data_IF_685731405828
#
_entry.id   IF_685731405828
#
_cell.length_a   1.000
_cell.length_b   1.000
_cell.length_c   1.000
_cell.angle_alpha   90.00
_cell.angle_beta   90.00
_cell.angle_gamma   90.00
#
_symmetry.space_group_name_H-M   'P 1'
#
loop_
_entity.id
_entity.type
_entity.pdbx_description
1 polymer ?
#
# COMPACT_ATOMS: atom_id res chain seq x y z
N UNK A 1 -138.53 42.98 29.52
CA UNK A 1 -137.97 41.85 29.67
C UNK A 1 -137.63 40.96 28.30
N UNK A 2 -138.21 41.17 27.67
CA UNK A 2 -137.65 40.60 26.14
C UNK A 2 -136.26 41.24 25.51
N UNK A 3 -136.47 42.76 25.76
CA UNK A 3 -134.54 43.07 25.21
C UNK A 3 -133.78 42.82 26.47
N UNK A 4 -133.59 42.77 27.08
CA UNK A 4 -132.74 42.23 28.14
C UNK A 4 -132.35 40.50 28.00
N UNK A 5 -133.20 40.03 27.41
CA UNK A 5 -132.79 38.37 27.00
C UNK A 5 -132.39 38.21 25.84
N UNK A 6 -133.17 39.12 24.86
CA UNK A 6 -132.24 39.08 23.37
C UNK A 6 -130.76 39.79 23.66
N UNK A 7 -130.42 40.34 24.30
CA UNK A 7 -129.16 41.06 24.94
C UNK A 7 -127.99 39.63 25.38
N UNK A 8 -128.46 39.37 26.50
CA UNK A 8 -127.96 38.39 26.82
C UNK A 8 -127.63 36.75 25.74
N UNK A 9 -128.68 36.91 25.09
CA UNK A 9 -128.26 35.46 23.99
C UNK A 9 -127.07 35.90 23.15
N UNK A 10 -127.02 37.40 22.16
CA UNK A 10 -126.31 37.92 21.84
C UNK A 10 -125.09 38.18 22.38
N UNK A 11 -124.90 38.02 23.56
CA UNK A 11 -123.54 38.33 24.17
C UNK A 11 -122.78 36.73 24.12
N UNK A 12 -123.79 35.62 24.71
CA UNK A 12 -123.43 33.82 24.75
C UNK A 12 -123.25 33.95 23.44
N UNK A 13 -123.67 34.09 21.91
CA UNK A 13 -123.46 33.69 20.64
C UNK A 13 -122.23 34.70 20.20
N UNK A 14 -121.32 35.72 20.61
CA UNK A 14 -120.73 36.63 20.39
C UNK A 14 -119.32 35.71 21.00
N UNK A 15 -119.97 35.56 22.10
CA UNK A 15 -118.69 34.79 23.35
C UNK A 15 -118.48 33.53 22.68
N UNK A 16 -119.25 32.90 21.90
CA UNK A 16 -119.05 31.00 21.89
C UNK A 16 -118.34 31.47 20.42
N UNK A 17 -118.67 32.44 19.39
CA UNK A 17 -118.07 33.05 18.13
C UNK A 17 -116.67 33.29 18.20
N UNK A 18 -116.21 34.25 19.19
CA UNK A 18 -115.00 34.43 19.41
C UNK A 18 -114.11 33.32 19.88
N UNK A 19 -114.54 32.25 20.93
CA UNK A 19 -113.59 31.61 21.28
C UNK A 19 -113.48 30.45 20.29
N UNK A 20 -114.57 30.17 19.31
CA UNK A 20 -113.92 29.38 18.15
C UNK A 20 -113.25 30.09 17.25
N UNK A 21 -113.53 31.45 17.31
CA UNK A 21 -112.19 32.15 16.02
C UNK A 21 -111.11 32.24 17.26
N UNK A 22 -110.76 32.34 18.70
CA UNK A 22 -109.43 31.99 19.23
C UNK A 22 -109.07 30.73 18.88
N UNK A 23 -109.88 29.99 18.91
CA UNK A 23 -109.81 28.69 18.55
C UNK A 23 -108.91 27.80 17.26
N UNK A 24 -109.55 28.69 16.26
CA UNK A 24 -109.39 28.55 15.07
C UNK A 24 -108.02 29.18 14.89
N UNK A 25 -107.75 30.13 15.43
CA UNK A 25 -106.58 31.07 15.11
C UNK A 25 -105.33 30.36 15.47
N UNK A 26 -105.72 29.87 16.67
CA UNK A 26 -105.31 29.23 17.76
C UNK A 26 -104.45 27.99 16.93
N UNK A 27 -105.20 27.00 16.55
CA UNK A 27 -104.30 26.18 15.89
C UNK A 27 -104.15 26.11 14.70
N UNK A 28 -104.65 27.65 13.78
CA UNK A 28 -103.81 28.17 12.74
C UNK A 28 -102.15 28.23 12.97
N UNK A 29 -102.24 29.02 13.69
CA UNK A 29 -100.92 29.14 14.37
C UNK A 29 -99.95 28.40 14.79
N UNK A 30 -100.10 27.57 15.48
CA UNK A 30 -99.73 25.52 15.92
C UNK A 30 -99.25 24.80 14.71
N UNK A 31 -100.45 25.07 13.88
CA UNK A 31 -100.34 23.93 12.50
C UNK A 31 -99.45 24.71 11.61
N UNK A 32 -99.19 26.23 11.42
CA UNK A 32 -98.81 27.05 10.29
C UNK A 32 -97.14 27.67 10.39
N UNK A 33 -97.06 27.42 11.92
CA UNK A 33 -95.93 28.08 12.80
C UNK A 33 -95.49 27.22 13.96
N UNK A 34 -95.83 26.94 14.75
CA UNK A 34 -95.34 26.41 15.49
C UNK A 34 -94.54 25.00 15.17
N UNK A 35 -95.12 24.10 14.31
CA UNK A 35 -95.18 22.72 14.30
C UNK A 35 -94.09 22.99 13.43
N UNK A 36 -93.73 23.82 12.03
CA UNK A 36 -92.86 23.88 11.54
C UNK A 36 -91.64 24.17 11.92
N UNK A 37 -91.43 25.27 13.04
CA UNK A 37 -90.54 25.39 13.53
C UNK A 37 -90.05 24.85 14.57
N UNK A 38 -90.56 23.64 15.52
CA UNK A 38 -90.37 22.43 16.04
C UNK A 38 -89.22 21.74 14.72
N UNK A 39 -89.91 21.08 13.95
CA UNK A 39 -89.05 20.51 12.94
C UNK A 39 -87.48 21.12 12.55
N UNK A 40 -87.08 22.41 12.07
CA UNK A 40 -86.29 23.03 12.40
C UNK A 40 -85.30 22.80 13.55
N UNK A 41 -86.31 23.57 14.65
CA UNK A 41 -85.53 23.16 15.74
C UNK A 41 -85.18 21.81 16.28
N UNK A 42 -85.77 20.89 15.88
CA UNK A 42 -85.50 19.29 15.63
C UNK A 42 -84.05 18.93 14.40
N UNK A 43 -84.05 19.60 13.56
CA UNK A 43 -83.26 19.81 12.67
C UNK A 43 -82.45 19.94 13.45
N UNK A 44 -82.02 21.53 14.15
CA UNK A 44 -80.77 21.79 14.74
C UNK A 44 -80.07 21.07 15.93
N UNK A 45 -80.80 20.81 16.60
CA UNK A 45 -80.54 19.68 17.71
C UNK A 45 -79.47 18.34 17.05
N UNK A 46 -80.29 18.06 15.92
CA UNK A 46 -79.40 16.84 15.21
C UNK A 46 -78.05 17.22 14.60
N UNK A 47 -78.35 18.38 13.66
CA UNK A 47 -77.05 19.11 13.43
C UNK A 47 -76.50 18.90 14.80
N UNK A 48 -76.56 19.70 15.93
CA UNK A 48 -75.85 20.14 16.85
C UNK A 48 -75.31 18.63 18.18
N UNK A 49 -75.73 17.30 17.55
CA UNK A 49 -75.42 15.92 17.75
C UNK A 49 -74.64 15.75 16.74
N UNK A 50 -74.26 16.32 15.73
CA UNK A 50 -73.23 15.63 14.63
C UNK A 50 -74.04 14.72 13.55
N UNK A 51 -75.42 15.12 13.48
CA UNK A 51 -76.30 14.17 12.08
C UNK A 51 -76.38 15.13 11.29
N UNK A 52 -75.48 14.87 10.41
CA UNK A 52 -75.84 15.60 8.98
C UNK A 52 -76.30 14.99 7.78
N UNK A 53 -77.41 13.74 8.06
CA UNK A 53 -78.20 13.20 7.60
C UNK A 53 -79.66 13.29 7.84
N UNK A 54 -79.77 13.85 8.85
CA UNK A 54 -81.39 14.25 9.27
C UNK A 54 -82.39 15.28 7.55
N UNK A 55 -82.84 14.32 7.78
CA UNK A 55 -84.14 14.68 6.99
C UNK A 55 -85.47 16.31 7.71
N UNK A 56 -85.30 17.43 7.36
CA UNK A 56 -85.91 18.66 7.24
C UNK A 56 -86.93 18.92 6.19
N UNK A 57 -88.32 18.10 6.06
CA UNK A 57 -89.00 17.87 5.18
C UNK A 57 -89.96 19.12 4.45
N UNK A 58 -89.95 20.12 6.08
CA UNK A 58 -90.75 21.22 5.53
C UNK A 58 -90.23 22.07 4.24
N UNK A 59 -91.30 22.30 3.41
CA UNK A 59 -91.40 23.18 2.27
C UNK A 59 -92.61 23.83 1.96
N UNK A 60 -91.96 26.15 1.67
CA UNK A 60 -93.01 26.59 1.93
C UNK A 60 -92.40 27.89 1.19
N UNK A 61 -93.18 28.33 0.72
CA UNK A 61 -92.33 29.88 0.31
C UNK A 61 -92.38 31.02 0.97
N UNK A 62 -92.73 31.09 2.80
CA UNK A 62 -92.96 31.85 3.68
C UNK A 62 -91.53 31.97 4.25
N UNK A 63 -91.31 32.76 4.94
CA UNK A 63 -90.08 32.91 5.84
C UNK A 63 -89.36 31.95 6.86
N UNK A 64 -90.54 31.31 7.34
CA UNK A 64 -90.03 29.36 7.40
C UNK A 64 -89.95 28.60 6.63
N UNK A 65 -90.20 28.53 5.38
CA UNK A 65 -89.66 27.90 4.55
C UNK A 65 -88.50 28.60 3.91
N UNK A 66 -87.94 29.47 3.58
CA UNK A 66 -86.64 29.94 3.58
C UNK A 66 -85.77 29.59 4.53
N UNK A 67 -86.25 29.83 6.03
CA UNK A 67 -85.10 29.66 6.71
C UNK A 67 -85.14 27.82 7.07
N UNK A 68 -86.03 26.91 6.72
CA UNK A 68 -86.09 25.38 6.38
C UNK A 68 -85.22 25.03 5.24
N UNK A 69 -85.27 26.33 3.99
CA UNK A 69 -84.07 25.81 2.93
C UNK A 69 -82.84 26.17 3.37
N UNK A 70 -82.32 27.39 3.69
CA UNK A 70 -81.04 27.65 4.67
C UNK A 70 -80.27 26.60 5.70
N UNK A 71 -81.45 26.10 6.47
CA UNK A 71 -80.57 25.10 7.07
C UNK A 71 -80.53 23.84 6.61
N UNK A 72 -81.69 23.03 5.63
CA UNK A 72 -81.34 22.21 4.64
C UNK A 72 -79.98 22.31 3.71
N UNK A 73 -79.80 23.37 3.34
CA UNK A 73 -78.55 23.69 2.60
C UNK A 73 -77.11 23.47 2.98
N UNK A 74 -77.63 24.28 4.83
CA UNK A 74 -76.42 24.29 5.69
C UNK A 74 -75.92 22.69 5.57
N UNK A 75 -76.99 21.70 6.15
CA UNK A 75 -76.71 20.36 6.58
C UNK A 75 -75.82 19.35 5.49
N UNK A 76 -76.79 19.87 4.29
CA UNK A 76 -76.26 19.21 3.23
C UNK A 76 -74.38 19.91 3.11
N UNK A 77 -74.21 21.01 3.22
CA UNK A 77 -72.95 21.38 2.86
C UNK A 77 -71.95 20.80 4.11
N UNK A 78 -72.25 21.20 5.07
CA UNK A 78 -71.70 20.33 6.15
C UNK A 78 -71.32 18.70 5.98
N UNK A 79 -72.39 17.89 5.87
CA UNK A 79 -72.45 16.78 5.23
C UNK A 79 -71.43 16.39 4.40
N UNK A 80 -71.30 17.38 3.31
CA UNK A 80 -70.41 16.73 2.07
C UNK A 80 -69.02 17.38 2.07
N UNK A 81 -68.92 18.22 3.21
CA UNK A 81 -67.56 18.39 3.77
C UNK A 81 -66.91 17.03 4.46
N UNK A 82 -67.77 16.70 5.51
CA UNK A 82 -67.19 15.57 6.11
C UNK A 82 -67.20 14.29 5.46
N UNK A 83 -68.02 13.77 4.36
CA UNK A 83 -68.09 13.04 3.65
C UNK A 83 -66.75 12.94 3.30
N UNK A 84 -66.81 14.05 2.79
CA UNK A 84 -65.13 14.15 1.67
C UNK A 84 -63.70 13.76 2.26
N UNK A 85 -63.63 14.88 3.52
CA UNK A 85 -62.57 14.02 4.87
C UNK A 85 -62.94 12.56 5.10
N UNK A 86 -63.93 12.04 5.45
CA UNK A 86 -63.92 10.69 5.50
C UNK A 86 -63.15 9.62 4.40
N UNK A 87 -64.04 10.34 3.33
CA UNK A 87 -63.41 9.49 2.12
C UNK A 87 -61.77 9.83 2.14
N UNK A 88 -61.23 10.70 2.20
CA UNK A 88 -59.77 11.13 1.98
C UNK A 88 -58.94 10.71 3.30
N UNK A 89 -59.37 10.69 4.43
CA UNK A 89 -59.02 10.22 5.13
C UNK A 89 -58.79 8.23 5.17
N UNK A 90 -59.54 8.17 4.92
CA UNK A 90 -59.77 6.77 3.85
C UNK A 90 -58.72 6.22 3.39
N UNK A 91 -58.49 7.15 2.02
CA UNK A 91 -57.20 6.88 1.18
C UNK A 91 -55.73 7.00 1.72
N UNK A 92 -55.65 8.11 2.63
CA UNK A 92 -54.74 8.45 3.06
C UNK A 92 -54.45 7.09 4.15
N UNK A 93 -55.06 6.44 5.23
CA UNK A 93 -55.18 5.29 5.90
C UNK A 93 -54.69 4.06 4.91
N UNK A 94 -55.02 3.75 3.60
CA UNK A 94 -54.86 3.40 2.85
C UNK A 94 -53.20 3.37 1.76
N UNK A 95 -52.30 4.71 2.32
CA UNK A 95 -50.94 4.88 1.73
C UNK A 95 -51.43 5.42 0.57
N UNK A 96 -52.59 5.94 0.48
CA UNK A 96 -53.16 6.77 -0.96
C UNK A 96 -52.80 8.10 -0.74
N UNK A 97 -51.64 8.63 -1.04
CA UNK A 97 -51.27 10.29 -0.86
C UNK A 97 -51.74 10.89 -2.38
N UNK A 98 -52.49 10.53 -3.46
CA UNK A 98 -53.06 11.14 -4.17
C UNK A 98 -54.27 11.24 -4.75
N UNK A 99 -54.66 12.24 -3.20
CA UNK A 99 -56.27 12.45 -2.81
C UNK A 99 -56.28 13.65 -3.51
N UNK A 100 -57.29 14.09 -4.62
CA UNK A 100 -58.40 15.47 -4.90
C UNK A 100 -59.21 16.05 -4.38
N UNK A 101 -60.06 16.70 -3.65
CA UNK A 101 -60.94 17.06 -2.75
C UNK A 101 -62.33 17.27 -3.93
N UNK A 102 -63.54 16.41 -4.22
CA UNK A 102 -64.56 16.11 -4.59
C UNK A 102 -65.32 17.72 -4.52
N UNK A 103 -65.81 18.07 -3.33
CA UNK A 103 -66.57 19.24 -3.30
C UNK A 103 -66.02 20.50 -3.46
N UNK A 104 -66.80 21.52 -3.30
CA UNK A 104 -66.65 22.92 -3.30
C UNK A 104 -66.26 23.34 -2.38
N UNK A 105 -65.13 24.08 -1.52
CA UNK A 105 -64.73 24.07 -0.27
C UNK A 105 -65.22 25.66 0.01
N UNK A 106 -65.97 26.73 0.78
CA UNK A 106 -66.32 27.77 0.67
C UNK A 106 -65.88 28.35 2.35
N UNK A 107 -66.00 29.70 2.59
CA UNK A 107 -65.47 30.26 3.80
C UNK A 107 -64.26 29.82 4.53
N UNK A 108 -64.93 29.28 5.70
CA UNK A 108 -63.98 29.20 6.92
C UNK A 108 -63.86 27.39 6.69
N UNK A 109 -63.82 26.56 5.70
CA UNK A 109 -64.32 25.53 5.81
C UNK A 109 -62.43 25.02 4.38
N UNK A 110 -62.08 26.49 3.90
CA UNK A 110 -60.97 26.52 3.11
C UNK A 110 -60.07 26.38 3.80
N UNK A 111 -59.88 26.61 4.98
CA UNK A 111 -58.85 26.48 5.75
C UNK A 111 -58.38 25.08 6.45
N UNK A 112 -59.39 24.16 6.20
CA UNK A 112 -59.49 22.81 6.58
C UNK A 112 -58.55 22.10 5.10
N UNK A 113 -59.38 22.32 3.79
CA UNK A 113 -58.62 21.93 2.68
C UNK A 113 -57.33 22.47 2.35
N UNK A 114 -56.88 23.57 2.73
CA UNK A 114 -55.31 23.91 2.30
C UNK A 114 -53.97 22.82 3.27
N UNK A 115 -54.88 22.87 4.54
CA UNK A 115 -54.05 22.04 5.50
C UNK A 115 -53.96 20.37 5.40
N UNK A 116 -55.47 19.80 4.79
CA UNK A 116 -54.92 18.48 3.78
C UNK A 116 -54.47 18.47 2.68
N UNK A 117 -54.66 19.47 1.94
CA UNK A 117 -53.53 19.82 0.46
C UNK A 117 -51.62 19.99 1.08
N UNK A 118 -51.49 20.59 2.28
CA UNK A 118 -50.61 20.48 2.78
C UNK A 118 -49.86 19.44 2.97
N UNK A 119 -50.51 18.73 3.83
CA UNK A 119 -50.77 17.03 4.52
C UNK A 119 -50.09 16.40 3.19
N UNK A 120 -51.12 15.98 2.12
CA UNK A 120 -50.75 15.27 1.41
C UNK A 120 -49.25 15.74 0.12
N UNK A 121 -49.41 16.65 0.54
CA UNK A 121 -48.01 17.20 -0.67
C UNK A 121 -46.69 16.88 0.64
N UNK A 122 -47.01 16.91 1.78
CA UNK A 122 -45.41 16.60 2.93
C UNK A 122 -45.89 15.32 3.04
N UNK A 123 -46.57 14.45 2.99
CA UNK A 123 -46.21 13.19 2.96
C UNK A 123 -45.85 12.64 1.64
N UNK A 124 -46.03 13.09 0.45
CA UNK A 124 -45.48 12.70 -1.12
C UNK A 124 -44.34 12.47 -1.65
N UNK A 125 -44.21 14.15 -0.75
CA UNK A 125 -42.75 14.56 -0.82
C UNK A 125 -41.73 13.34 0.07
N UNK A 126 -42.07 13.18 1.05
CA UNK A 126 -41.26 12.53 2.26
C UNK A 126 -41.14 11.01 1.47
N UNK A 127 -42.15 10.40 0.75
CA UNK A 127 -42.02 9.38 0.42
C UNK A 127 -41.37 8.87 -1.11
N UNK A 128 -41.62 9.97 -1.84
CA UNK A 128 -40.31 10.56 -2.72
C UNK A 128 -38.76 10.85 -2.54
N UNK A 129 -38.54 11.29 -1.30
CA UNK A 129 -37.48 11.38 -0.78
C UNK A 129 -36.81 10.30 -0.45
N UNK A 130 -37.65 9.40 0.47
CA UNK A 130 -37.18 8.08 0.93
C UNK A 130 -37.04 7.17 -0.07
N UNK A 131 -37.76 7.63 -0.93
CA UNK A 131 -37.94 6.12 -2.53
C UNK A 131 -36.18 6.76 -2.71
N UNK A 132 -35.87 7.72 -3.38
CA UNK A 132 -35.11 8.18 -3.88
C UNK A 132 -33.29 8.53 -3.25
N UNK A 133 -33.21 8.29 -1.97
CA UNK A 133 -32.65 7.95 -1.15
C UNK A 133 -32.25 5.98 -0.90
N UNK A 134 -33.18 5.52 -1.33
CA UNK A 134 -33.34 3.85 -1.43
C UNK A 134 -32.59 3.51 -2.42
N UNK A 135 -32.83 4.20 -3.48
CA UNK A 135 -32.31 3.88 -4.92
C UNK A 135 -30.80 4.38 -4.74
N UNK A 136 -30.15 5.33 -4.22
CA UNK A 136 -28.87 6.04 -4.00
C UNK A 136 -28.35 4.84 -2.96
N UNK A 137 -29.24 4.37 -2.11
CA UNK A 137 -28.14 3.39 -1.18
C UNK A 137 -28.02 2.01 -1.80
N UNK A 138 -28.83 1.57 -3.23
CA UNK A 138 -28.72 0.86 -3.57
C UNK A 138 -27.47 0.37 -4.31
N UNK A 139 -27.68 1.69 -5.27
CA UNK A 139 -26.60 1.90 -6.69
C UNK A 139 -25.12 1.96 -5.68
N UNK A 140 -25.00 2.89 -4.57
CA UNK A 140 -24.16 2.85 -3.79
C UNK A 140 -23.56 1.88 -3.24
N UNK A 141 -24.35 0.93 -2.62
CA UNK A 141 -24.32 -0.48 -2.05
C UNK A 141 -23.30 -1.82 -3.17
N UNK A 142 -24.16 -1.69 -4.45
CA UNK A 142 -23.59 -2.49 -5.84
C UNK A 142 -22.73 -1.88 -5.70
N UNK A 143 -21.65 -0.43 -6.33
CA UNK A 143 -20.81 -0.13 -6.57
C UNK A 143 -20.12 -0.53 -5.70
N UNK A 144 -19.66 -0.54 -4.41
CA UNK A 144 -19.05 -0.82 -2.82
C UNK A 144 -19.00 -2.30 -3.12
N UNK A 145 -19.88 -3.35 -3.12
CA UNK A 145 -19.45 -4.77 -3.67
C UNK A 145 -18.77 -4.85 -5.38
N UNK A 146 -18.83 -4.10 -5.68
CA UNK A 146 -17.91 -4.99 -7.02
C UNK A 146 -16.24 -4.37 -6.71
N UNK A 147 -16.25 -3.21 -6.40
CA UNK A 147 -14.75 -2.37 -5.95
C UNK A 147 -14.03 -3.57 -4.87
N UNK A 148 -15.28 -3.82 -3.93
CA UNK A 148 -14.50 -5.10 -3.13
C UNK A 148 -13.88 -6.11 -3.37
N UNK A 149 -14.83 -6.49 -4.52
CA UNK A 149 -14.40 -8.05 -4.93
C UNK A 149 -13.14 -7.73 -6.04
N UNK A 150 -13.01 -6.51 -6.61
CA UNK A 150 -11.84 -6.54 -6.92
C UNK A 150 -10.57 -5.76 -6.02
N UNK A 151 -10.84 -5.54 -5.15
CA UNK A 151 -9.88 -5.33 -4.32
C UNK A 151 -9.28 -7.05 -3.71
N UNK A 152 -10.11 -7.84 -3.90
CA UNK A 152 -9.97 -8.94 -3.15
C UNK A 152 -8.98 -9.91 -4.54
N UNK A 153 -9.81 -9.86 -5.33
CA UNK A 153 -8.76 -10.45 -6.48
C UNK A 153 -7.26 -9.69 -6.55
N UNK A 154 -6.99 -8.45 -6.30
CA UNK A 154 -6.10 -7.95 -6.19
C UNK A 154 -5.14 -7.96 -4.89
N UNK A 155 -5.86 -8.29 -3.80
CA UNK A 155 -4.96 -9.00 -2.99
C UNK A 155 -4.45 -10.09 -2.82
N UNK A 156 -5.44 -11.55 -4.01
CA UNK A 156 -4.79 -12.61 -4.53
C UNK A 156 -3.61 -12.24 -5.20
N UNK A 157 -3.87 -11.42 -6.23
CA UNK A 157 -2.42 -11.25 -6.86
C UNK A 157 -0.99 -10.52 -5.94
N UNK A 158 -1.67 -9.42 -4.90
CA UNK A 158 -0.83 -9.51 -4.28
C UNK A 158 0.04 -10.41 -3.33
N UNK A 159 -0.87 -11.47 -3.13
CA UNK A 159 -0.23 -12.34 -2.50
C UNK A 159 0.94 -13.67 -3.16
N UNK A 160 0.34 -13.94 -4.66
CA UNK A 160 1.52 -14.32 -5.34
C UNK A 160 2.83 -13.46 -6.01
N UNK A 161 2.12 -12.41 -5.96
CA UNK A 161 3.69 -11.62 -5.82
C UNK A 161 4.66 -11.65 -4.84
N UNK A 162 4.09 -11.92 -3.75
CA UNK A 162 4.45 -11.83 -2.16
C UNK A 162 5.78 -13.56 -2.32
N UNK A 163 4.91 -14.28 -2.57
CA UNK A 163 5.84 -15.35 -2.67
C UNK A 163 6.99 -15.75 -3.49
N UNK A 164 6.36 -14.97 -5.14
CA UNK A 164 7.85 -14.47 -5.56
C UNK A 164 9.05 -14.28 -5.10
N UNK A 165 8.75 -13.14 -4.34
CA UNK A 165 9.50 -12.19 -3.67
C UNK A 165 10.32 -12.69 -2.68
N UNK A 166 9.34 -13.78 -1.54
CA UNK A 166 10.14 -14.79 -0.67
C UNK A 166 11.33 -15.70 -1.25
N UNK A 167 10.95 -16.32 -2.58
CA UNK A 167 11.62 -17.27 -3.31
C UNK A 167 12.69 -16.51 -3.73
N UNK A 168 12.42 -15.19 -4.13
CA UNK A 168 13.90 -14.19 -4.75
C UNK A 168 15.14 -13.90 -3.25
N UNK A 169 14.06 -13.37 -3.02
CA UNK A 169 14.97 -13.43 -1.41
C UNK A 169 16.04 -14.64 -0.37
N UNK A 170 14.86 -15.64 -0.43
CA UNK A 170 15.69 -16.77 -0.55
C UNK A 170 16.89 -17.25 -1.32
N UNK A 171 16.43 -17.12 -2.21
CA UNK A 171 17.87 -17.26 -3.55
C UNK A 171 19.26 -16.73 -3.07
N UNK A 172 18.63 -15.23 -2.97
CA UNK A 172 20.31 -14.41 -2.71
C UNK A 172 20.25 -14.22 -1.16
N UNK A 173 19.71 -14.95 -0.41
CA UNK A 173 20.22 -15.66 1.13
C UNK A 173 21.35 -16.43 0.56
N UNK A 174 20.62 -17.60 -0.43
CA UNK A 174 21.48 -18.35 -0.71
C UNK A 174 23.05 -18.35 -1.23
N UNK A 175 23.14 -17.20 -2.16
CA UNK A 175 23.92 -16.48 -2.52
C UNK A 175 24.96 -15.82 -1.62
N UNK A 176 24.29 -14.89 -0.75
CA UNK A 176 25.28 -14.39 0.03
C UNK A 176 26.15 -15.25 1.44
N UNK A 177 24.97 -16.26 1.40
CA UNK A 177 25.94 -17.57 2.39
C UNK A 177 27.25 -17.99 1.63
N UNK A 178 26.78 -18.30 0.27
CA UNK A 178 28.00 -18.82 -0.88
C UNK A 178 28.88 -18.07 -0.84
N UNK A 179 28.78 -16.92 -1.02
CA UNK A 179 29.75 -15.44 -0.96
C UNK A 179 30.74 -15.45 0.06
N UNK A 180 29.82 -15.77 1.33
CA UNK A 180 30.78 -15.51 2.72
C UNK A 180 31.75 -16.92 2.50
N UNK A 181 31.16 -18.03 2.21
CA UNK A 181 32.00 -19.43 2.69
C UNK A 181 33.26 -18.62 1.54
N UNK A 182 33.25 -18.53 -0.10
CA UNK A 182 33.99 -18.16 -0.74
C UNK A 182 35.35 -17.28 -0.49
N UNK A 183 34.52 -16.17 0.31
CA UNK A 183 35.29 -15.20 0.96
C UNK A 183 36.72 -15.63 1.95
N UNK A 184 36.06 -16.53 2.76
CA UNK A 184 36.36 -17.20 3.95
C UNK A 184 37.70 -17.78 3.18
N UNK A 185 37.34 -18.83 2.23
CA UNK A 185 38.66 -19.65 1.70
C UNK A 185 39.68 -18.88 1.21
N UNK A 186 39.33 -17.43 0.44
CA UNK A 186 40.39 -16.77 -0.50
C UNK A 186 40.57 -16.38 0.91
N UNK A 187 40.61 -15.60 1.78
CA UNK A 187 41.09 -15.07 2.87
C UNK A 187 42.32 -16.15 3.61
N UNK A 188 42.00 -17.14 3.63
CA UNK A 188 42.99 -18.38 3.91
C UNK A 188 43.81 -18.69 2.85
N UNK A 189 43.90 -18.71 1.52
CA UNK A 189 44.29 -18.48 0.74
C UNK A 189 45.17 -17.68 0.19
N UNK A 190 45.15 -16.41 0.77
CA UNK A 190 45.69 -15.15 0.65
C UNK A 190 46.81 -15.00 1.66
N UNK A 191 46.63 -15.50 2.79
CA UNK A 191 47.76 -15.65 4.44
C UNK A 191 48.55 -16.60 4.02
N UNK A 192 47.61 -17.71 3.26
CA UNK A 192 49.35 -18.98 2.80
C UNK A 192 49.97 -18.59 1.48
N UNK A 193 48.94 -17.40 0.68
CA UNK A 193 50.38 -17.02 -0.16
C UNK A 193 51.39 -15.86 0.67
N UNK A 194 51.24 -15.28 1.23
CA UNK A 194 51.70 -14.17 2.28
C UNK A 194 53.06 -15.19 2.78
N UNK A 195 52.79 -16.11 3.27
CA UNK A 195 53.64 -16.90 4.41
C UNK A 195 54.69 -17.62 3.39
N UNK A 196 54.28 -18.26 2.23
CA UNK A 196 55.66 -18.67 1.03
C UNK A 196 56.00 -17.76 0.11
N UNK A 197 55.84 -16.48 -0.04
CA UNK A 197 56.10 -15.45 -0.33
C UNK A 197 57.67 -14.98 1.06
N UNK A 198 57.44 -15.24 2.11
CA UNK A 198 58.16 -14.29 2.80
C UNK A 198 59.56 -15.39 3.29
N UNK A 199 58.79 -17.04 2.90
CA UNK A 199 59.82 -17.87 3.12
C UNK A 199 60.21 -17.70 1.34
N UNK A 200 60.33 -17.97 0.78
CA UNK A 200 61.24 -17.32 -0.72
C UNK A 200 61.83 -16.27 -0.97
N UNK A 201 61.46 -15.34 0.30
CA UNK A 201 62.17 -14.02 0.26
C UNK A 201 63.36 -14.42 1.16
N UNK A 202 63.20 -15.09 2.07
CA UNK A 202 64.68 -15.65 3.60
C UNK A 202 65.28 -16.97 2.44
N UNK A 203 64.99 -17.31 1.39
CA UNK A 203 66.15 -18.21 0.50
C UNK A 203 66.59 -17.37 -0.81
N UNK A 204 65.90 -16.10 -0.90
CA UNK A 204 66.38 -15.06 -1.53
C UNK A 204 67.96 -14.44 -0.65
N UNK A 205 67.81 -13.92 0.59
CA UNK A 205 68.49 -13.86 1.24
C UNK A 205 69.56 -14.94 1.40
N UNK A 206 69.29 -16.05 1.63
CA UNK A 206 70.04 -17.46 1.92
C UNK A 206 71.02 -17.53 0.41
N UNK A 207 70.28 -16.94 -0.60
CA UNK A 207 71.25 -17.43 -1.80
C UNK A 207 72.06 -15.48 -1.88
N UNK A 208 71.96 -14.87 -1.56
CA UNK A 208 72.80 -13.69 -1.67
C UNK A 208 73.85 -13.79 -0.77
N UNK A 209 74.00 -14.84 0.56
CA UNK A 209 74.99 -14.80 1.13
C UNK A 209 75.83 -15.78 0.81
N UNK A 210 75.40 -16.45 -0.25
CA UNK A 210 75.67 -17.61 -1.09
C UNK A 210 77.11 -17.04 -1.54
N UNK A 211 76.10 -16.53 -2.70
CA UNK A 211 77.03 -15.36 -3.68
C UNK A 211 78.28 -14.67 -2.92
N UNK A 212 77.97 -14.43 -2.06
CA UNK A 212 79.00 -13.12 -1.02
C UNK A 212 80.13 -14.10 -0.55
N UNK A 213 79.97 -15.48 -0.32
CA UNK A 213 81.41 -16.74 -0.20
C UNK A 213 81.99 -16.55 -1.10
N UNK A 214 81.14 -16.95 -2.25
CA UNK A 214 81.47 -17.77 -3.43
C UNK A 214 82.61 -16.10 -3.65
N UNK A 215 82.29 -15.04 -3.68
CA UNK A 215 82.90 -14.26 -4.72
C UNK A 215 83.82 -13.91 -3.85
N UNK A 216 83.87 -13.73 -2.20
CA UNK A 216 85.19 -14.02 -1.57
C UNK A 216 86.42 -15.15 -1.94
N UNK A 217 85.91 -16.38 -1.83
CA UNK A 217 86.94 -17.46 -2.42
C UNK A 217 87.22 -16.98 -3.80
N UNK A 218 86.56 -16.74 -4.62
CA UNK A 218 86.99 -16.47 -5.98
C UNK A 218 88.32 -15.34 -6.18
N UNK A 219 87.88 -14.34 -5.04
CA UNK A 219 88.96 -13.15 -4.61
C UNK A 219 90.33 -13.71 -4.30
N UNK A 220 90.22 -14.76 -3.47
CA UNK A 220 91.12 -15.51 -2.97
C UNK A 220 91.69 -16.17 -3.54
N UNK A 221 91.01 -16.81 -4.53
CA UNK A 221 91.63 -17.30 -5.49
C UNK A 221 92.51 -16.85 -6.88
N UNK A 222 92.07 -15.62 -6.90
CA UNK A 222 92.65 -14.78 -8.07
C UNK A 222 94.35 -13.78 -7.08
N UNK A 223 94.47 -14.04 -6.12
CA UNK A 223 95.16 -13.92 -5.19
C UNK A 223 96.41 -15.37 -5.51
N UNK A 224 95.65 -16.19 -5.18
CA UNK A 224 96.68 -17.19 -5.06
C UNK A 224 97.12 -17.31 -6.68
N UNK A 225 96.53 -17.45 -7.19
CA UNK A 225 96.69 -17.23 -9.42
C UNK A 225 97.91 -16.00 -9.00
N UNK A 226 97.72 -14.89 -9.07
CA UNK A 226 98.93 -13.88 -8.74
C UNK A 226 100.30 -14.17 -8.46
N UNK A 227 100.15 -14.80 -7.23
CA UNK A 227 101.46 -14.92 -6.62
C UNK A 227 101.99 -16.51 -7.48
N UNK A 228 101.73 -17.48 -7.94
CA UNK A 228 101.62 -18.31 -8.67
C UNK A 228 102.23 -17.69 -9.87
N UNK A 229 101.84 -16.53 -10.96
CA UNK A 229 102.31 -16.19 -11.67
C UNK A 229 103.77 -15.51 -11.23
N UNK A 230 103.53 -14.59 -10.51
CA UNK A 230 104.70 -14.20 -9.86
C UNK A 230 106.21 -14.79 -9.54
N UNK A 231 105.65 -16.53 -8.65
CA UNK A 231 106.68 -17.54 -9.12
C UNK A 231 107.00 -18.07 -9.73
N UNK A 232 106.25 -17.93 -10.98
CA UNK A 232 106.46 -18.18 -12.63
C UNK A 232 107.51 -17.21 -13.06
N UNK A 233 106.93 -16.29 -13.01
CA UNK A 233 108.12 -15.20 -13.64
C UNK A 233 109.91 -15.12 -12.91
N UNK A 234 109.50 -15.33 -11.42
CA UNK A 234 110.73 -15.36 -10.65
C UNK A 234 111.79 -16.77 -11.11
N UNK A 235 110.68 -17.89 -11.83
CA UNK A 235 111.29 -18.97 -11.80
C UNK A 235 112.08 -18.80 -13.37
N UNK A 236 111.69 -18.06 -14.49
CA UNK A 236 111.72 -17.58 -15.61
C UNK A 236 113.43 -17.23 -15.65
N UNK A 237 113.08 -16.09 -14.71
CA UNK A 237 114.19 -15.03 -14.23
C UNK A 237 115.42 -15.63 -13.60
N UNK A 238 115.37 -17.14 -13.23
CA UNK A 238 116.15 -17.43 -12.49
C UNK A 238 117.03 -18.92 -13.46
N UNK A 239 115.97 -18.54 -14.67
CA UNK A 239 116.13 -20.19 -15.17
C UNK A 239 117.24 -19.58 -16.49
N UNK A 240 116.81 -18.04 -16.70
CA UNK A 240 117.33 -17.18 -17.87
C UNK A 240 119.22 -17.27 -17.05
N UNK A 241 118.97 -16.39 -16.27
CA UNK A 241 120.29 -16.31 -15.60
C UNK A 241 121.23 -17.87 -15.72
N UNK A 242 120.55 -19.15 -15.14
CA UNK A 242 121.34 -20.34 -14.91
C UNK A 242 121.90 -20.46 -16.79
N UNK A 243 120.97 -20.21 -17.87
CA UNK A 243 120.78 -20.40 -18.83
C UNK A 243 121.98 -19.53 -18.94
N UNK A 244 122.34 -18.29 -19.13
CA UNK A 244 123.21 -17.66 -19.37
C UNK A 244 125.01 -18.14 -18.46
N UNK A 245 124.74 -18.09 -16.90
CA UNK A 245 125.99 -18.99 -16.67
C UNK A 245 126.30 -19.96 -17.40
N UNK A 246 125.54 -20.98 -17.90
CA UNK A 246 125.93 -22.06 -18.22
C UNK A 246 126.62 -22.06 -19.83
N UNK A 247 126.29 -21.02 -20.38
CA UNK A 247 126.92 -20.69 -21.64
C UNK A 247 128.35 -20.20 -21.42
N UNK A 248 128.31 -19.38 -20.59
CA UNK A 248 129.49 -18.94 -20.23
C UNK A 248 130.58 -20.00 -19.52
N UNK A 249 130.44 -20.83 -19.41
CA UNK A 249 130.50 -22.53 -18.99
C UNK A 249 131.54 -23.58 -20.16
N UNK A 250 130.88 -22.81 -21.43
CA UNK A 250 131.10 -23.43 -22.44
C UNK A 250 130.87 -24.96 -22.89
N UNK A 251 131.59 -25.66 -23.06
CA UNK A 251 131.80 -27.02 -23.69
C UNK A 251 130.87 -27.97 -21.94
N UNK A 252 131.59 -27.51 -20.82
CA UNK A 252 131.15 -28.24 -19.54
C UNK A 252 129.72 -27.48 -19.20
N UNK A 253 129.07 -26.25 -19.54
CA UNK A 253 127.87 -26.18 -19.45
C UNK A 253 126.86 -26.70 -20.39
N UNK A 254 127.19 -26.76 -21.10
CA UNK A 254 125.55 -28.21 -22.28
C UNK A 254 124.71 -28.41 -21.63
N UNK A 255 125.05 -29.67 -20.69
CA UNK A 255 123.91 -30.26 -20.03
C UNK A 255 122.76 -29.20 -19.17
N UNK A 256 123.67 -28.58 -18.72
CA UNK A 256 122.81 -27.46 -17.45
C UNK A 256 122.07 -26.77 -18.14
N UNK A 257 122.69 -26.06 -20.06
CA UNK A 257 121.76 -25.01 -20.51
C UNK A 257 120.50 -25.39 -21.50
N UNK A 258 120.64 -27.14 -21.18
CA UNK A 258 119.35 -27.33 -21.99
C UNK A 258 118.31 -27.70 -20.99
N UNK A 259 118.80 -28.15 -19.52
CA UNK A 259 117.66 -28.07 -17.97
C UNK A 259 117.39 -26.45 -17.85
N UNK A 260 118.42 -25.40 -18.12
CA UNK A 260 117.74 -24.11 -17.70
C UNK A 260 116.83 -23.96 -19.05
N UNK A 261 117.11 -24.02 -20.54
CA UNK A 261 115.99 -23.77 -20.53
C UNK A 261 114.63 -24.19 -21.33
N UNK A 262 114.85 -26.14 -20.43
CA UNK A 262 113.48 -26.67 -20.42
C UNK A 262 112.43 -26.00 -19.15
N UNK A 263 113.72 -25.37 -18.00
CA UNK A 263 112.55 -24.83 -17.06
C UNK A 263 112.34 -23.15 -17.14
N UNK A 264 112.79 -23.00 -18.59
CA UNK A 264 112.26 -21.79 -18.48
C UNK A 264 111.36 -21.71 -19.51
N UNK A 265 110.97 -22.75 -20.33
CA UNK A 265 109.61 -23.09 -20.80
C UNK A 265 108.28 -23.43 -20.24
N UNK A 266 108.95 -24.55 -19.14
CA UNK A 266 107.87 -24.45 -17.98
C UNK A 266 107.62 -23.36 -17.02
N UNK A 267 108.59 -22.48 -17.07
CA UNK A 267 108.10 -21.25 -16.51
C UNK A 267 107.18 -20.49 -17.09
N UNK A 268 107.20 -20.16 -18.29
CA UNK A 268 106.89 -19.68 -19.25
C UNK A 268 105.18 -19.72 -19.27
N UNK A 269 105.30 -21.31 -19.75
CA UNK A 269 103.65 -22.35 -19.28
C UNK A 269 102.98 -21.96 -18.41
N UNK A 270 103.68 -21.98 -17.36
CA UNK A 270 103.07 -21.69 -15.90
C UNK A 270 102.34 -20.48 -15.91
N UNK A 271 103.53 -19.54 -16.05
CA UNK A 271 102.80 -17.88 -15.96
C UNK A 271 101.61 -17.72 -16.98
N UNK A 272 101.22 -18.46 -18.22
CA UNK A 272 100.50 -18.34 -19.70
C UNK A 272 99.38 -19.33 -18.56
N UNK A 273 99.30 -20.42 -17.97
CA UNK A 273 98.52 -20.98 -17.34
C UNK A 273 97.54 -20.33 -16.37
N UNK A 274 98.76 -19.28 -15.26
CA UNK A 274 98.03 -18.45 -13.92
C UNK A 274 97.48 -17.31 -14.85
N UNK A 275 97.68 -17.01 -16.53
CA UNK A 275 97.03 -15.61 -16.56
C UNK A 275 95.35 -16.41 -16.85
N UNK A 276 95.76 -17.14 -17.76
CA UNK A 276 94.18 -18.03 -18.22
C UNK A 276 93.55 -17.98 -17.03
N UNK A 277 93.65 -18.89 -16.04
CA UNK A 277 92.98 -18.86 -14.68
C UNK A 277 92.68 -17.56 -14.24
N UNK A 278 93.35 -16.48 -14.03
CA UNK A 278 93.12 -15.21 -13.54
C UNK A 278 91.69 -14.71 -14.67
N UNK A 279 92.25 -14.81 -15.70
CA UNK A 279 91.07 -14.61 -16.29
C UNK A 279 89.28 -15.13 -16.20
N UNK A 280 89.54 -16.40 -16.06
CA UNK A 280 88.36 -17.16 -16.37
C UNK A 280 87.52 -17.20 -14.45
N UNK A 281 88.64 -16.49 -13.55
CA UNK A 281 88.45 -16.29 -12.09
C UNK A 281 87.62 -14.91 -11.95
N UNK A 282 88.29 -13.91 -13.09
CA UNK A 282 87.66 -12.80 -13.19
C UNK A 282 85.94 -12.75 -13.36
N UNK A 283 86.08 -13.31 -14.95
CA UNK A 283 84.52 -13.48 -15.33
C UNK A 283 83.46 -14.61 -14.30
N UNK A 284 84.63 -14.85 -13.49
CA UNK A 284 83.47 -15.68 -12.14
C UNK A 284 83.06 -15.07 -11.24
N UNK A 285 83.93 -13.72 -10.47
CA UNK A 285 83.50 -12.91 -9.87
C UNK A 285 82.33 -11.81 -10.57
N UNK A 286 82.68 -11.36 -11.64
CA UNK A 286 81.73 -11.01 -12.04
C UNK A 286 80.18 -11.26 -12.78
N UNK A 287 80.25 -12.82 -13.00
CA UNK A 287 79.20 -13.46 -13.16
C UNK A 287 78.64 -13.58 -11.46
N UNK A 288 79.17 -13.88 -10.62
CA UNK A 288 78.24 -13.77 -9.13
C UNK A 288 78.18 -12.24 -8.60
N UNK A 289 79.16 -11.49 -9.35
CA UNK A 289 78.66 -10.13 -8.55
C UNK A 289 77.04 -9.76 -9.24
N UNK A 290 77.02 -10.06 -11.18
CA UNK A 290 75.68 -10.02 -11.47
C UNK A 290 74.41 -11.02 -10.84
N UNK A 291 75.05 -12.30 -10.56
CA UNK A 291 73.90 -13.21 -9.85
C UNK A 291 73.29 -12.38 -8.43
N UNK A 292 74.48 -11.62 -7.83
CA UNK A 292 73.72 -10.94 -6.59
C UNK A 292 72.86 -9.74 -6.68
N UNK A 293 73.12 -9.01 -7.74
CA UNK A 293 72.56 -7.62 -8.50
C UNK A 293 70.88 -8.46 -8.64
N UNK A 294 70.55 -9.55 -9.32
CA UNK A 294 69.70 -9.66 -9.87
C UNK A 294 68.83 -10.80 -8.58
N UNK A 295 69.65 -11.49 -7.42
CA UNK A 295 68.91 -12.12 -5.93
C UNK A 295 68.28 -10.89 -5.27
N UNK A 296 69.32 -9.84 -5.20
CA UNK A 296 68.92 -8.45 -4.40
C UNK A 296 67.53 -7.85 -4.82
N UNK A 297 67.22 -7.67 -6.42
CA UNK A 297 66.02 -7.01 -7.09
C UNK A 297 64.95 -7.83 -6.81
N UNK A 298 65.53 -9.07 -6.89
CA UNK A 298 64.48 -10.42 -6.66
C UNK A 298 63.63 -10.06 -5.15
N UNK A 299 64.49 -10.20 -4.27
CA UNK A 299 64.27 -10.39 -3.02
C UNK A 299 63.20 -8.77 -2.62
N UNK A 300 63.37 -7.69 -3.16
CA UNK A 300 62.65 -6.56 -2.98
C UNK A 300 61.74 -6.89 -4.08
N UNK A 301 61.10 -7.15 -4.90
CA UNK A 301 59.92 -7.87 -5.39
C UNK A 301 59.11 -8.81 -4.73
N UNK A 302 59.98 -9.54 -4.25
CA UNK A 302 59.29 -10.73 -3.23
C UNK A 302 58.44 -9.66 -1.76
N UNK A 303 59.15 -8.67 -1.91
CA UNK A 303 59.02 -7.83 -0.49
C UNK A 303 57.61 -6.84 -0.76
N UNK A 304 57.43 -6.46 -1.82
CA UNK A 304 56.71 -5.65 -2.65
C UNK A 304 55.08 -6.35 -2.71
N UNK A 305 55.51 -7.98 -3.42
CA UNK A 305 54.16 -8.66 -3.16
C UNK A 305 53.92 -8.99 -1.84
N UNK A 306 54.62 -9.33 -0.93
CA UNK A 306 54.07 -9.67 0.25
C UNK A 306 53.15 -8.27 0.84
N UNK A 307 53.87 -7.29 0.44
CA UNK A 307 52.75 -6.00 1.19
C UNK A 307 51.72 -6.23 0.28
N UNK A 308 51.42 -6.56 -0.93
CA UNK A 308 50.59 -6.29 -2.12
C UNK A 308 49.56 -7.60 -1.52
N UNK A 309 49.44 -8.54 -1.35
CA UNK A 309 49.23 -9.79 -0.36
C UNK A 309 48.51 -9.36 0.72
N UNK A 310 49.16 -8.49 1.59
CA UNK A 310 48.56 -7.68 2.95
C UNK A 310 47.25 -7.05 3.02
N UNK A 311 47.12 -6.34 1.63
CA UNK A 311 46.09 -5.54 0.89
C UNK A 311 45.02 -6.35 0.72
N UNK A 312 45.58 -7.23 0.01
CA UNK A 312 44.43 -7.93 -0.63
C UNK A 312 43.96 -8.66 0.49
N UNK A 313 44.58 -9.09 1.46
CA UNK A 313 43.81 -9.74 2.73
C UNK A 313 42.81 -8.80 3.55
N UNK A 314 43.37 -7.60 3.73
CA UNK A 314 42.46 -6.84 4.36
C UNK A 314 41.20 -5.95 3.37
N UNK A 315 41.32 -6.36 2.27
CA UNK A 315 39.85 -5.77 1.25
C UNK A 315 39.18 -7.09 1.29
N UNK A 316 39.69 -8.68 1.61
CA UNK A 316 38.37 -9.77 1.64
C UNK A 316 37.90 -9.62 3.03
N UNK A 317 38.65 -9.10 4.24
CA UNK A 317 38.37 -8.94 5.35
C UNK A 317 37.11 -7.82 5.44
N UNK A 318 36.99 -6.92 4.61
CA UNK A 318 35.96 -5.60 4.66
C UNK A 318 34.81 -6.68 3.53
N UNK A 319 35.06 -7.50 2.95
CA UNK A 319 34.39 -8.04 1.73
C UNK A 319 32.70 -8.99 2.69
N UNK A 320 34.24 -9.47 3.54
CA UNK A 320 33.63 -10.41 4.39
C UNK A 320 32.33 -9.62 5.79
N UNK A 321 32.76 -8.80 6.35
CA UNK A 321 31.71 -7.35 7.26
C UNK A 321 30.97 -7.24 6.18
N UNK A 322 31.12 -6.85 4.88
CA UNK A 322 29.64 -6.11 3.99
C UNK A 322 29.07 -7.47 4.22
N UNK A 323 29.29 -8.64 4.00
CA UNK A 323 28.66 -9.95 3.48
C UNK A 323 27.77 -9.71 5.37
N UNK A 324 28.48 -10.07 6.16
CA UNK A 324 27.74 -10.03 7.61
C UNK A 324 26.49 -9.38 7.65
N UNK A 325 26.66 -7.74 7.37
CA UNK A 325 25.60 -6.82 6.91
C UNK A 325 24.66 -7.01 6.15
N UNK A 326 24.66 -7.52 5.05
CA UNK A 326 23.79 -8.20 3.60
C UNK A 326 23.21 -9.18 4.89
N UNK A 327 23.64 -9.95 5.25
CA UNK A 327 22.99 -11.27 6.21
C UNK A 327 21.79 -10.47 7.22
N UNK A 328 22.10 -9.63 8.05
CA UNK A 328 20.88 -8.86 8.60
C UNK A 328 19.76 -8.06 8.15
N UNK A 329 20.43 -7.99 6.84
CA UNK A 329 19.56 -7.21 5.90
C UNK A 329 18.48 -7.74 5.08
N UNK A 330 19.07 -9.05 4.76
CA UNK A 330 18.05 -9.66 4.30
C UNK A 330 17.30 -11.00 5.56
N UNK A 331 17.66 -10.77 7.10
CA UNK A 331 16.66 -11.04 8.03
C UNK A 331 15.35 -10.13 7.96
N UNK A 332 16.22 -8.68 8.08
CA UNK A 332 15.17 -7.59 8.11
C UNK A 332 13.72 -7.86 7.03
N UNK A 333 14.58 -8.11 5.55
CA UNK A 333 13.43 -7.96 4.36
C UNK A 333 12.17 -8.99 4.44
N UNK A 334 13.08 -10.54 4.85
CA UNK A 334 12.18 -11.48 5.38
C UNK A 334 10.80 -11.36 6.27
N UNK A 335 11.42 -10.43 7.23
CA UNK A 335 10.49 -10.34 8.37
C UNK A 335 9.57 -9.43 7.63
N UNK A 336 9.76 -7.89 6.98
CA UNK A 336 8.92 -7.26 6.18
C UNK A 336 7.87 -7.81 5.50
N UNK A 337 8.74 -9.12 4.59
CA UNK A 337 7.51 -9.80 3.98
C UNK A 337 6.65 -10.48 4.32
N UNK A 338 7.07 -11.24 5.59
CA UNK A 338 5.65 -11.90 6.69
C UNK A 338 4.55 -10.58 6.94
N UNK A 339 5.50 -9.51 7.66
CA UNK A 339 4.13 -8.81 7.79
C UNK A 339 3.30 -8.16 6.37
N UNK A 340 3.82 -7.83 5.51
CA UNK A 340 3.04 -7.82 4.11
C UNK A 340 2.35 -9.03 3.39
N UNK A 341 2.47 -10.18 3.84
CA UNK A 341 1.58 -11.52 3.62
C UNK A 341 0.75 -11.35 4.61
N UNK A 342 0.82 -10.87 5.68
CA UNK A 342 -0.29 -10.89 6.89
C UNK A 342 -1.22 -9.64 6.34
N UNK A 343 -0.71 -8.64 6.22
CA UNK A 343 -1.93 -7.66 5.79
C UNK A 343 -2.23 -7.89 4.60
N UNK A 344 -1.90 -8.45 3.26
CA UNK A 344 -2.65 -9.16 2.52
C UNK A 344 -3.73 -10.22 2.67
N UNK A 345 -3.57 -11.26 3.34
CA UNK A 345 -4.44 -12.07 3.73
C UNK A 345 -5.62 -11.19 4.83
N UNK A 346 -5.59 -10.21 5.11
CA UNK A 346 -6.14 -9.91 6.25
C UNK A 346 -7.42 -8.42 5.38
N UNK A 347 -6.44 -7.90 4.15
CA UNK A 347 -7.31 -7.49 3.07
C UNK A 347 -8.02 -8.11 2.11
N UNK A 348 -7.60 -9.20 2.23
CA UNK A 348 -8.56 -10.03 1.15
C UNK A 348 -10.38 -10.36 2.22
N UNK A 349 -9.80 -10.97 3.02
CA UNK A 349 -10.96 -11.15 4.17
C UNK A 349 -11.47 -9.83 4.44
N UNK A 350 -11.23 -8.76 4.63
CA UNK A 350 -11.56 -7.52 4.71
C UNK A 350 -12.48 -7.45 3.49
N UNK A 351 -12.17 -7.37 2.58
CA UNK A 351 -12.66 -6.99 1.12
C UNK A 351 -13.81 -8.07 0.43
N UNK A 352 -14.01 -9.43 1.54
CA UNK A 352 -14.81 -10.26 0.97
C UNK A 352 -16.03 -9.81 2.16
N UNK A 353 -15.35 -9.04 2.98
CA UNK A 353 -16.48 -8.60 4.26
C UNK A 353 -17.56 -7.82 3.58
N UNK A 354 -16.33 -6.74 3.35
CA UNK A 354 -17.08 -5.85 3.29
C UNK A 354 -17.69 -6.03 1.74
N UNK A 355 -17.42 -6.65 0.68
CA UNK A 355 -18.67 -6.99 -0.20
C UNK A 355 -20.17 -7.73 0.17
N UNK A 356 -20.03 -8.64 1.37
CA UNK A 356 -20.73 -9.48 2.36
C UNK A 356 -21.50 -7.99 2.40
N UNK A 357 -21.30 -7.56 3.04
CA UNK A 357 -22.01 -6.50 3.64
C UNK A 357 -22.73 -5.53 2.74
N UNK A 358 -22.13 -5.41 2.02
CA UNK A 358 -22.63 -4.11 0.87
C UNK A 358 -23.98 -4.71 -0.07
N UNK A 359 -23.57 -5.99 -0.37
CA UNK A 359 -25.20 -7.14 -0.70
C UNK A 359 -26.21 -6.87 0.48
N UNK A 360 -25.92 -7.07 1.93
CA UNK A 360 -26.89 -6.67 2.81
C UNK A 360 -27.80 -5.88 2.37
N UNK A 361 -26.57 -4.19 2.70
CA UNK A 361 -27.13 -3.56 2.03
C UNK A 361 -28.24 -2.88 1.14
N UNK A 362 -27.41 -3.39 -0.19
CA UNK A 362 -28.26 -3.68 -1.05
C UNK A 362 -29.22 -4.10 -0.63
N UNK A 363 -29.81 -5.31 -0.47
CA UNK A 363 -30.84 -5.82 -0.37
C UNK A 363 -32.37 -5.39 0.81
N UNK A 364 -31.59 -4.41 1.88
CA UNK A 364 -32.52 -3.78 2.92
C UNK A 364 -33.00 -2.59 2.38
N UNK A 365 -32.22 -1.91 0.93
CA UNK A 365 -32.35 -1.27 0.13
C UNK A 365 -33.89 -0.96 -0.64
N UNK A 366 -33.69 -2.31 -1.21
CA UNK A 366 -34.49 -2.78 -1.86
C UNK A 366 -35.93 -3.09 -1.24
N UNK A 367 -35.59 -3.71 0.22
CA UNK A 367 -37.13 -4.15 1.17
C UNK A 367 -37.38 -3.04 1.11
N UNK A 368 -36.67 -1.50 1.78
CA UNK A 368 -37.25 -0.47 1.95
C UNK A 368 -37.76 0.28 0.72
N UNK A 369 -37.48 -0.17 -0.84
CA UNK A 369 -38.26 -0.01 -1.80
C UNK A 369 -39.33 -0.32 -1.88
N UNK A 370 -39.68 -1.73 -2.09
CA UNK A 370 -41.11 -2.58 -1.62
C UNK A 370 -41.48 -2.23 -0.62
N UNK A 371 -41.71 -1.93 0.84
CA UNK A 371 -42.51 -1.09 1.52
C UNK A 371 -43.31 0.10 1.11
N UNK A 372 -42.00 0.98 0.33
CA UNK A 372 -42.38 2.56 -0.23
C UNK A 372 -43.58 2.50 -1.12
N UNK A 373 -43.14 1.30 -2.23
CA UNK A 373 -44.04 1.19 -3.46
C UNK A 373 -45.62 0.82 -2.97
N UNK A 374 -45.97 0.10 -1.82
CA UNK A 374 -47.16 0.29 -1.11
C UNK A 374 -48.06 1.70 -1.28
N UNK A 375 -47.17 3.10 -0.89
CA UNK A 375 -48.01 4.23 -0.77
C UNK A 375 -47.99 5.03 -2.43
N UNK A 376 -49.27 4.91 -3.27
CA UNK A 376 -49.30 5.80 -4.03
C UNK A 376 -48.95 7.19 -4.09
N UNK A 377 -48.39 8.12 -4.66
CA UNK A 377 -48.15 9.38 -4.35
C UNK A 377 -48.37 9.61 -6.04
N UNK A 378 -48.82 11.44 -5.98
CA UNK A 378 -49.09 12.00 -6.85
C UNK A 378 -47.34 11.82 -8.05
N UNK A 379 -47.58 11.74 -9.31
CA UNK A 379 -46.52 11.99 -10.19
C UNK A 379 -46.26 13.84 -10.33
N UNK A 380 -45.74 14.61 -9.18
CA UNK A 380 -45.96 15.82 -9.61
C UNK A 380 -44.68 16.19 -11.03
N UNK A 381 -45.41 15.93 -12.35
CA UNK A 381 -44.42 16.80 -13.68
C UNK A 381 -43.94 18.31 -12.66
N UNK A 382 -42.24 18.09 -12.88
CA UNK A 382 -41.65 19.25 -12.38
C UNK A 382 -42.01 20.36 -13.71
#
# INVERSE_FOLDING_TARGET
MISAFVGFVVIIVCLIIAVILSRKTGKKILTTILEPLHEIENAAKELTEGNLHSTLEYKSEDEIGRLAQSMRESIYILGSYVDDIDRAMKLFSDGNFDVKPEVEWKGDFIGILNSFLAFEKSMSSTVKGIRHVSEEVSSGAEQVSMSSNELAEGATNQAAVVEELTATVSNVSEQVEKNSKTTKEISKRVEKLGDNILESNSKMHEMVNSMNEISKASKEIDKIITTINEIASQTNLLALNASIEAARAGEAGKGFAVVANQVNILADQSAQAARESSALIATSVEAVENGMVVAEDTAKQLEEVAGESKIITDEVMRIADTLETQTEEILQINEGIEQINDVVQSNSATFEECAAASQEMSSEAENLNEMIQKFKVAEFNE
#
